data_IF_454795677810
#
_entry.id   IF_454795677810
#
_cell.length_a   1.000
_cell.length_b   1.000
_cell.length_c   1.000
_cell.angle_alpha   90.00
_cell.angle_beta   90.00
_cell.angle_gamma   90.00
#
_symmetry.space_group_name_H-M   'P 1'
#
loop_
_entity.id
_entity.type
_entity.pdbx_description
1 polymer ?
#
# COMPACT_ATOMS: atom_id res chain seq x y z
N UNK A 1 -50.62 -10.81 -9.46
CA UNK A 1 -49.71 -10.39 -9.92
C UNK A 1 -49.62 -8.53 -9.10
N UNK A 2 -48.88 -8.49 -7.96
CA UNK A 2 -48.35 -7.20 -7.26
C UNK A 2 -47.18 -7.07 -8.20
N UNK A 3 -47.45 -5.76 -8.23
CA UNK A 3 -46.43 -4.93 -8.87
C UNK A 3 -45.33 -4.46 -8.08
N UNK A 4 -43.84 -5.27 -8.69
CA UNK A 4 -42.53 -4.81 -8.16
C UNK A 4 -42.40 -3.52 -7.70
N UNK A 5 -42.39 -2.46 -6.80
CA UNK A 5 -42.16 -1.69 -6.80
C UNK A 5 -40.46 -1.19 -7.21
N UNK A 6 -40.29 -0.42 -8.17
CA UNK A 6 -38.88 -0.02 -8.42
C UNK A 6 -38.51 0.67 -7.59
N UNK A 7 -37.86 -0.10 -6.38
CA UNK A 7 -36.92 0.27 -5.43
C UNK A 7 -35.51 0.73 -5.76
N UNK A 8 -35.38 1.83 -6.89
CA UNK A 8 -33.67 2.30 -7.10
C UNK A 8 -33.39 3.28 -6.42
N UNK A 9 -34.46 3.62 -4.96
CA UNK A 9 -33.47 4.17 -3.95
C UNK A 9 -32.37 3.43 -3.17
N UNK A 10 -31.06 4.22 -3.44
CA UNK A 10 -29.76 3.44 -2.47
C UNK A 10 -30.38 3.15 -1.34
N UNK A 11 -30.22 1.93 -0.99
CA UNK A 11 -30.06 1.56 0.75
C UNK A 11 -29.68 2.02 1.55
N UNK A 12 -30.30 2.68 2.35
CA UNK A 12 -29.18 3.89 3.32
C UNK A 12 -28.35 2.58 3.81
N UNK A 13 -27.10 2.32 4.12
CA UNK A 13 -26.22 1.17 4.78
C UNK A 13 -26.93 1.31 6.39
N UNK A 14 -27.01 2.09 6.86
CA UNK A 14 -27.53 2.24 8.24
C UNK A 14 -28.90 2.48 8.58
N UNK A 15 -29.81 2.42 7.51
CA UNK A 15 -31.40 2.15 8.32
C UNK A 15 -31.53 1.17 9.41
N UNK A 16 -31.75 0.00 9.07
CA UNK A 16 -32.15 -0.61 10.28
C UNK A 16 -30.99 -0.28 11.95
N UNK A 17 -29.96 0.51 11.80
CA UNK A 17 -29.50 1.07 13.01
C UNK A 17 -30.42 2.35 13.61
N UNK A 18 -30.49 2.92 12.97
CA UNK A 18 -31.26 4.54 12.64
C UNK A 18 -32.90 4.24 13.17
N UNK A 19 -33.71 3.05 12.66
CA UNK A 19 -34.70 2.28 13.15
C UNK A 19 -34.77 2.57 14.43
N UNK A 20 -33.46 1.32 14.69
CA UNK A 20 -33.09 0.77 16.25
C UNK A 20 -33.10 2.01 17.26
N UNK A 21 -32.14 2.87 16.70
CA UNK A 21 -31.69 4.23 17.70
C UNK A 21 -33.12 5.30 18.06
N UNK A 22 -34.01 5.18 16.77
CA UNK A 22 -35.01 5.70 17.20
C UNK A 22 -36.22 4.67 17.59
N UNK A 23 -36.46 3.63 17.88
CA UNK A 23 -37.05 2.86 19.04
C UNK A 23 -36.55 2.76 20.11
N UNK A 24 -35.56 3.40 20.91
CA UNK A 24 -34.47 3.25 22.05
C UNK A 24 -35.24 4.85 22.36
N UNK A 25 -34.70 5.75 21.82
CA UNK A 25 -35.35 6.58 22.09
C UNK A 25 -36.91 7.05 22.43
N UNK A 26 -37.67 6.53 21.43
CA UNK A 26 -39.09 6.30 22.03
C UNK A 26 -40.01 5.47 23.09
N UNK A 27 -39.09 4.44 23.57
CA UNK A 27 -39.01 3.57 24.63
C UNK A 27 -38.75 4.72 25.88
N UNK A 28 -37.38 5.23 25.27
CA UNK A 28 -37.21 6.27 26.89
C UNK A 28 -37.91 7.55 26.85
N UNK A 29 -39.14 7.50 26.02
CA UNK A 29 -39.31 8.73 25.98
C UNK A 29 -38.68 10.31 25.88
N UNK A 30 -37.53 9.97 25.29
CA UNK A 30 -36.73 11.18 25.23
C UNK A 30 -36.89 12.16 23.80
N UNK A 31 -37.75 12.81 23.53
CA UNK A 31 -36.87 14.22 22.53
C UNK A 31 -35.92 13.88 22.30
N UNK A 32 -35.62 14.36 20.81
CA UNK A 32 -34.51 14.64 20.06
C UNK A 32 -33.36 15.61 21.37
N UNK A 33 -34.13 16.68 21.59
CA UNK A 33 -33.70 17.94 22.08
C UNK A 33 -32.96 17.53 23.56
N UNK A 34 -34.07 16.83 24.46
CA UNK A 34 -33.35 16.54 25.78
C UNK A 34 -32.98 14.97 25.29
N UNK A 35 -32.48 13.84 24.52
CA UNK A 35 -31.84 13.19 24.55
C UNK A 35 -30.02 13.80 24.07
N UNK A 36 -30.20 14.83 23.51
CA UNK A 36 -28.96 15.93 22.81
C UNK A 36 -28.45 15.71 23.98
N UNK A 37 -29.03 16.79 24.69
CA UNK A 37 -28.55 17.08 26.43
C UNK A 37 -27.78 15.99 26.71
N UNK A 38 -28.98 14.93 27.24
CA UNK A 38 -28.63 14.11 28.55
C UNK A 38 -27.62 13.06 27.97
N UNK A 39 -27.30 13.17 26.83
CA UNK A 39 -26.30 12.50 26.27
C UNK A 39 -24.45 13.65 26.22
N UNK A 40 -25.01 14.56 26.23
CA UNK A 40 -23.93 15.70 25.91
C UNK A 40 -23.25 15.63 24.94
N UNK A 41 -24.70 15.89 23.55
CA UNK A 41 -24.40 15.47 22.21
C UNK A 41 -24.57 16.77 21.46
N UNK A 42 -24.50 17.19 20.74
CA UNK A 42 -25.77 17.94 19.74
C UNK A 42 -26.48 17.29 19.11
N UNK A 43 -27.57 18.03 19.20
CA UNK A 43 -28.93 17.60 18.29
C UNK A 43 -28.69 17.27 16.38
N UNK A 44 -28.23 17.63 16.13
CA UNK A 44 -27.31 17.41 15.08
C UNK A 44 -26.90 15.90 14.82
N UNK A 45 -26.67 15.98 15.85
CA UNK A 45 -25.37 14.61 15.52
C UNK A 45 -26.69 13.24 16.00
N UNK A 46 -27.93 13.79 17.16
CA UNK A 46 -28.97 12.84 16.71
C UNK A 46 -29.56 12.55 16.17
N UNK A 47 -30.34 13.62 14.83
CA UNK A 47 -30.47 13.77 13.93
C UNK A 47 -29.79 12.82 12.76
N UNK A 48 -28.40 12.54 12.53
CA UNK A 48 -27.74 12.36 11.53
C UNK A 48 -27.60 10.80 12.10
N UNK A 49 -27.60 10.32 13.28
CA UNK A 49 -27.94 9.16 13.71
C UNK A 49 -29.12 8.25 13.22
N UNK A 50 -30.57 9.00 13.35
CA UNK A 50 -31.31 8.58 13.24
C UNK A 50 -31.95 9.08 11.91
N UNK A 51 -31.19 9.09 11.24
CA UNK A 51 -31.26 9.61 9.67
C UNK A 51 -30.86 8.22 8.72
N UNK A 52 -30.26 7.38 9.14
CA UNK A 52 -29.41 6.09 8.33
C UNK A 52 -28.31 6.53 7.42
N UNK A 53 -28.13 8.04 7.03
CA UNK A 53 -27.39 8.34 6.34
C UNK A 53 -25.79 8.20 6.28
N UNK A 54 -25.64 7.94 7.62
CA UNK A 54 -24.33 7.93 7.85
C UNK A 54 -23.76 7.20 9.38
N UNK A 55 -23.08 6.39 9.78
CA UNK A 55 -22.87 5.48 11.04
C UNK A 55 -22.19 7.04 12.57
N UNK A 56 -22.92 6.97 13.25
CA UNK A 56 -22.25 7.70 14.79
C UNK A 56 -21.16 7.30 14.79
N UNK A 57 -20.58 7.83 15.15
CA UNK A 57 -19.01 7.76 15.69
C UNK A 57 -19.34 6.82 17.00
N UNK A 58 -18.23 6.18 17.26
CA UNK A 58 -18.55 5.21 18.99
C UNK A 58 -18.62 5.64 19.86
N UNK A 59 -18.06 7.22 20.34
CA UNK A 59 -18.83 7.98 21.56
C UNK A 59 -19.83 8.37 21.27
N UNK A 60 -20.53 8.60 19.69
CA UNK A 60 -21.87 9.31 19.77
C UNK A 60 -22.88 8.28 20.08
N UNK A 61 -22.59 6.78 19.81
CA UNK A 61 -23.58 5.89 19.97
C UNK A 61 -23.72 5.29 21.38
N UNK A 62 -22.17 5.21 21.94
CA UNK A 62 -22.17 4.87 23.37
C UNK A 62 -23.05 5.76 24.39
N UNK A 63 -23.06 7.00 24.21
CA UNK A 63 -23.46 8.29 24.33
C UNK A 63 -25.09 8.53 24.18
N UNK A 64 -25.18 8.61 23.79
CA UNK A 64 -26.75 7.94 22.71
C UNK A 64 -27.57 6.37 23.62
N UNK A 65 -27.33 5.15 23.22
CA UNK A 65 -27.47 4.40 24.15
C UNK A 65 -27.34 4.58 25.83
N UNK A 66 -25.86 4.99 26.70
CA UNK A 66 -26.49 5.29 28.23
C UNK A 66 -27.40 6.29 28.15
N UNK A 67 -27.45 7.51 27.31
CA UNK A 67 -28.53 8.46 27.81
C UNK A 67 -30.09 7.89 27.56
N UNK A 68 -30.38 6.73 26.63
CA UNK A 68 -31.92 5.93 26.51
C UNK A 68 -32.10 4.91 27.52
N UNK A 69 -30.69 4.42 28.31
CA UNK A 69 -30.31 3.58 29.24
C UNK A 69 -30.84 1.80 29.00
N UNK A 70 -29.93 2.18 27.83
CA UNK A 70 -30.24 0.84 26.78
C UNK A 70 -29.75 -0.38 27.46
N UNK A 71 -30.27 -1.30 27.41
CA UNK A 71 -29.83 -2.98 27.84
C UNK A 71 -28.60 -3.61 27.20
N UNK A 72 -27.97 -4.30 27.70
CA UNK A 72 -26.77 -5.04 27.13
C UNK A 72 -26.83 -5.85 25.24
N UNK A 73 -28.46 -5.91 25.59
CA UNK A 73 -29.20 -6.51 24.51
C UNK A 73 -29.05 -5.40 23.06
N UNK A 74 -29.14 -4.33 23.60
CA UNK A 74 -29.79 -3.35 22.73
C UNK A 74 -28.58 -2.71 22.39
N UNK A 75 -27.73 -2.56 23.09
CA UNK A 75 -26.03 -2.65 23.02
C UNK A 75 -25.30 -3.22 21.97
N UNK A 76 -25.37 -4.49 22.23
CA UNK A 76 -24.88 -5.56 21.01
C UNK A 76 -25.84 -5.23 20.02
N UNK A 77 -26.88 -5.10 19.83
CA UNK A 77 -27.39 -4.79 18.48
C UNK A 77 -27.15 -3.85 17.73
N UNK A 78 -26.90 -2.80 18.60
CA UNK A 78 -26.79 -1.64 17.67
C UNK A 78 -25.13 -1.15 17.63
N UNK A 79 -24.31 -2.15 18.06
CA UNK A 79 -23.05 -1.89 17.47
C UNK A 79 -22.72 -3.25 16.24
N UNK A 80 -23.79 -4.04 16.24
CA UNK A 80 -23.99 -5.44 15.33
C UNK A 80 -24.47 -4.30 13.92
N UNK A 81 -25.72 -3.89 13.99
CA UNK A 81 -26.01 -3.06 13.43
C UNK A 81 -25.01 -2.18 12.34
N UNK A 82 -24.03 -0.95 13.44
CA UNK A 82 -23.18 -0.54 13.29
C UNK A 82 -22.25 -0.99 11.91
N UNK A 83 -22.03 -2.20 12.62
CA UNK A 83 -20.55 -2.96 11.71
C UNK A 83 -21.28 -3.76 10.86
N UNK A 84 -22.67 -4.10 10.61
CA UNK A 84 -22.63 -4.13 9.36
C UNK A 84 -22.84 -3.32 8.17
N UNK A 85 -24.06 -1.91 8.75
CA UNK A 85 -24.08 -0.95 7.73
C UNK A 85 -22.40 0.00 7.53
N UNK A 86 -21.44 -0.47 8.65
CA UNK A 86 -19.88 0.21 7.92
C UNK A 86 -19.10 -0.93 6.96
N UNK A 87 -19.21 -1.69 7.18
CA UNK A 87 -19.44 -3.23 6.13
C UNK A 87 -19.65 -2.84 4.48
N UNK A 88 -21.08 -2.98 4.55
CA UNK A 88 -22.10 -2.25 3.63
C UNK A 88 -21.67 -1.10 2.76
N UNK A 89 -21.45 -0.17 3.16
CA UNK A 89 -20.83 1.24 3.40
C UNK A 89 -19.38 1.07 1.95
N UNK A 90 -19.02 0.50 2.93
CA UNK A 90 -17.23 0.26 2.50
C UNK A 90 -17.17 -1.02 1.26
N UNK A 91 -18.35 -2.34 1.11
CA UNK A 91 -18.31 -2.66 0.09
C UNK A 91 -16.87 -3.19 -0.86
N UNK A 92 -16.12 -3.50 0.43
CA UNK A 92 -14.33 -4.12 0.09
C UNK A 92 -14.69 -5.49 0.16
N UNK A 93 -15.78 -6.18 0.88
CA UNK A 93 -15.49 -7.40 1.33
C UNK A 93 -15.66 -8.14 -0.59
N UNK A 94 -16.19 -8.16 -1.17
CA UNK A 94 -16.17 -8.74 -2.32
C UNK A 94 -15.11 -9.14 -3.03
N UNK A 95 -14.27 -8.27 -2.85
CA UNK A 95 -13.24 -8.13 -3.15
C UNK A 95 -12.00 -9.03 -2.47
N UNK A 96 -12.47 -9.47 -1.53
CA UNK A 96 -11.95 -9.78 -0.30
C UNK A 96 -12.19 -11.11 0.03
N UNK A 97 -11.51 -12.46 -0.92
CA UNK A 97 -12.49 -14.03 -0.57
C UNK A 97 -10.53 -14.70 -0.10
N UNK A 98 -10.76 -13.97 1.05
CA UNK A 98 -9.52 -15.14 1.90
C UNK A 98 -10.35 -16.64 2.31
N UNK A 99 -9.34 -17.61 2.40
CA UNK A 99 -9.42 -19.24 2.63
C UNK A 99 -10.13 -18.67 4.23
N UNK A 100 -10.60 -19.96 5.14
CA UNK A 100 -10.74 -20.21 5.90
C UNK A 100 -9.85 -20.15 7.27
N UNK A 101 -9.55 -19.94 8.23
CA UNK A 101 -8.28 -20.02 8.51
C UNK A 101 -7.64 -21.18 8.83
N UNK A 102 -8.60 -22.24 9.07
CA UNK A 102 -7.81 -23.97 9.14
C UNK A 102 -6.85 -23.77 7.56
N UNK A 103 -7.09 -23.08 6.52
CA UNK A 103 -6.33 -23.56 5.02
C UNK A 103 -5.73 -22.46 5.00
N UNK A 104 -5.21 -21.44 5.80
CA UNK A 104 -4.44 -20.60 5.72
C UNK A 104 -2.65 -21.22 5.35
N UNK A 105 -2.19 -21.24 4.61
CA UNK A 105 -1.07 -21.97 4.41
C UNK A 105 0.34 -21.03 3.97
N UNK A 106 -0.42 -20.02 3.11
CA UNK A 106 0.81 -18.78 2.63
C UNK A 106 0.97 -17.51 3.26
N UNK A 107 1.70 -16.76 3.41
CA UNK A 107 1.68 -15.29 4.08
C UNK A 107 0.56 -14.75 3.06
N UNK A 108 0.28 -14.90 1.89
CA UNK A 108 -0.78 -14.32 1.02
C UNK A 108 -2.00 -14.38 1.79
N UNK A 109 -2.42 -16.01 1.68
CA UNK A 109 -3.45 -15.84 2.37
C UNK A 109 -3.66 -15.49 3.60
N UNK A 110 -2.87 -15.41 4.86
CA UNK A 110 -2.92 -14.61 5.89
C UNK A 110 -3.15 -13.27 5.88
N UNK A 111 -2.31 -12.45 4.61
CA UNK A 111 -2.70 -11.12 4.62
C UNK A 111 -4.26 -11.14 4.59
N UNK A 112 -4.66 -11.83 3.56
CA UNK A 112 -5.89 -11.69 2.86
C UNK A 112 -6.97 -11.80 4.00
N UNK A 113 -7.03 -13.05 4.80
CA UNK A 113 -7.42 -13.28 5.86
C UNK A 113 -7.57 -12.25 7.14
N UNK A 114 -6.70 -11.28 7.70
CA UNK A 114 -6.43 -10.10 8.40
C UNK A 114 -7.08 -9.42 7.70
N UNK A 115 -6.93 -8.86 6.47
CA UNK A 115 -7.44 -7.90 5.61
C UNK A 115 -9.47 -7.78 5.70
N UNK A 116 -9.53 -9.51 5.61
CA UNK A 116 -11.06 -9.60 5.43
C UNK A 116 -11.67 -9.83 6.98
N UNK A 117 -11.30 -9.96 7.78
CA UNK A 117 -11.44 -9.83 9.39
C UNK A 117 -12.04 -8.51 9.47
N UNK A 118 -10.66 -7.44 8.80
CA UNK A 118 -10.79 -6.07 9.41
C UNK A 118 -11.90 -5.55 9.09
N UNK A 119 -12.62 -5.81 7.49
CA UNK A 119 -13.11 -4.96 6.96
C UNK A 119 -14.87 -5.75 7.34
N UNK A 120 -14.80 -7.01 7.87
CA UNK A 120 -15.88 -7.31 8.27
C UNK A 120 -16.87 -7.08 9.94
N UNK A 121 -15.52 -6.70 10.33
CA UNK A 121 -15.36 -5.63 11.99
C UNK A 121 -15.83 -4.66 11.84
N UNK A 122 -16.26 -4.21 10.26
CA UNK A 122 -16.69 -2.66 10.04
C UNK A 122 -15.58 -1.83 10.20
N UNK A 123 -14.30 -2.50 9.82
CA UNK A 123 -13.15 -1.64 9.84
C UNK A 123 -12.83 -0.80 11.00
N UNK A 124 -12.81 -1.05 12.07
CA UNK A 124 -12.51 -0.46 13.41
C UNK A 124 -11.60 0.01 13.58
N UNK A 125 -11.32 1.32 14.49
CA UNK A 125 -10.36 2.57 14.91
C UNK A 125 -9.16 1.54 15.23
N UNK A 126 -8.24 1.75 14.37
CA UNK A 126 -6.97 1.44 15.12
C UNK A 126 -6.25 2.12 15.62
N UNK A 127 -6.84 3.40 16.22
CA UNK A 127 -5.93 4.51 16.57
C UNK A 127 -6.14 4.28 18.31
N UNK A 128 -7.23 3.34 18.81
CA UNK A 128 -7.08 3.32 19.90
C UNK A 128 -5.69 3.13 20.80
N UNK A 129 -5.67 3.61 22.23
CA UNK A 129 -4.52 3.74 23.00
C UNK A 129 -4.01 2.45 23.71
N UNK A 130 -5.23 1.67 23.59
CA UNK A 130 -4.92 0.38 24.03
C UNK A 130 -4.50 -0.31 22.93
N UNK A 131 -4.79 -0.21 21.85
CA UNK A 131 -4.52 -1.70 20.16
C UNK A 131 -2.79 -0.34 20.27
N UNK A 132 -2.57 1.05 19.89
CA UNK A 132 -1.76 1.87 19.49
C UNK A 132 -0.49 0.91 20.49
N UNK A 133 -0.64 0.79 21.73
CA UNK A 133 0.50 0.21 22.70
C UNK A 133 1.15 -0.98 21.85
N UNK A 134 0.52 -1.57 21.84
CA UNK A 134 0.98 -3.13 21.51
C UNK A 134 0.84 -2.90 19.32
N UNK A 135 0.42 -2.14 19.02
CA UNK A 135 0.07 -2.20 17.34
C UNK A 135 0.87 -1.00 16.69
N UNK A 136 1.55 -0.92 16.75
CA UNK A 136 1.70 0.48 15.75
C UNK A 136 0.98 0.79 14.56
N UNK A 137 0.77 2.09 14.80
CA UNK A 137 0.08 2.62 13.56
C UNK A 137 0.24 1.92 11.79
N UNK A 138 1.81 2.59 11.77
CA UNK A 138 2.34 2.12 10.44
C UNK A 138 2.15 0.42 10.03
N UNK A 139 2.12 -0.19 11.37
CA UNK A 139 2.03 -2.28 11.17
C UNK A 139 0.98 -2.16 11.06
N UNK A 140 -0.21 -1.55 12.00
CA UNK A 140 -1.60 -1.89 11.63
C UNK A 140 -2.07 -1.80 10.42
N UNK A 141 -1.59 -0.36 9.23
CA UNK A 141 -1.99 0.16 8.33
C UNK A 141 -1.33 -0.93 7.29
N UNK A 142 -0.43 -1.36 7.76
CA UNK A 142 0.16 -2.51 6.41
C UNK A 142 -0.82 -3.92 6.48
N UNK A 143 -0.96 -4.13 7.91
CA UNK A 143 -2.11 -5.26 7.83
C UNK A 143 -3.52 -5.18 6.80
N UNK A 144 -3.86 -4.06 7.57
CA UNK A 144 -4.95 -3.97 6.65
C UNK A 144 -4.85 -3.69 5.11
N UNK A 145 -4.16 -3.13 4.75
CA UNK A 145 -3.56 -3.09 3.16
C UNK A 145 -2.99 -4.45 2.66
N UNK A 146 -2.55 -5.31 3.56
CA UNK A 146 -1.81 -6.46 2.72
C UNK A 146 -0.75 -6.39 2.52
N UNK A 147 -0.10 -5.50 3.36
CA UNK A 147 1.53 -4.99 2.70
C UNK A 147 2.56 -5.60 3.25
N UNK A 148 2.03 -6.20 4.57
CA UNK A 148 2.80 -7.30 5.52
C UNK A 148 1.65 -7.45 6.87
N UNK A 149 2.44 -8.47 7.44
CA UNK A 149 1.79 -9.13 8.36
C UNK A 149 2.65 -8.67 9.68
N UNK A 150 1.31 -9.01 10.50
CA UNK A 150 2.45 -8.85 12.16
C UNK A 150 3.72 -9.10 12.90
N UNK A 151 4.53 -8.42 13.10
CA UNK A 151 5.72 -8.99 13.87
C UNK A 151 5.81 -9.74 14.28
N UNK A 152 4.99 -10.00 15.58
CA UNK A 152 5.07 -10.96 16.86
C UNK A 152 3.20 -11.61 16.83
N UNK A 153 2.97 -12.99 18.01
CA UNK A 153 2.15 -13.33 17.94
C UNK A 153 1.25 -12.22 18.93
N UNK A 154 1.62 -11.61 19.73
CA UNK A 154 0.88 -10.37 20.20
C UNK A 154 0.52 -9.49 19.72
N UNK A 155 0.97 -8.74 18.20
CA UNK A 155 0.74 -8.24 17.59
C UNK A 155 -0.53 -8.27 16.82
N UNK A 156 -0.35 -9.94 16.66
CA UNK A 156 -1.52 -10.22 15.52
C UNK A 156 -2.81 -10.43 16.65
N UNK A 157 -2.76 -10.92 17.94
CA UNK A 157 -3.10 -10.73 18.83
C UNK A 157 -4.31 -10.19 19.29
N UNK A 158 -3.14 -8.54 19.06
CA UNK A 158 -4.08 -7.27 19.46
C UNK A 158 -4.70 -7.03 18.37
N UNK A 159 -4.52 -7.17 17.09
CA UNK A 159 -5.34 -7.03 16.22
C UNK A 159 -6.06 -7.71 16.03
N UNK A 160 -6.40 -8.74 16.05
CA UNK A 160 -7.51 -9.92 16.29
C UNK A 160 -8.65 -9.32 17.27
N UNK A 161 -8.17 -9.09 18.37
CA UNK A 161 -9.28 -8.30 19.54
C UNK A 161 -9.65 -7.38 19.44
N UNK A 162 -9.08 -6.31 18.25
CA UNK A 162 -9.63 -4.96 18.48
C UNK A 162 -10.47 -5.17 17.09
N UNK A 163 -10.29 -6.37 16.28
CA UNK A 163 -11.58 -7.00 14.89
C UNK A 163 -12.80 -7.70 15.99
N UNK A 164 -12.94 -7.56 16.66
CA UNK A 164 -13.75 -8.51 17.70
C UNK A 164 -13.75 -9.81 18.36
N UNK A 165 -12.47 -10.61 18.28
CA UNK A 165 -12.45 -11.81 17.92
C UNK A 165 -11.11 -11.82 19.26
N UNK A 166 -11.75 -11.89 20.46
CA UNK A 166 -11.38 -12.24 21.74
C UNK A 166 -10.98 -13.16 22.58
N UNK A 167 -11.93 -14.05 22.09
CA UNK A 167 -11.84 -15.54 22.54
C UNK A 167 -10.86 -16.18 21.79
N UNK A 168 -9.81 -17.11 23.19
CA UNK A 168 -8.46 -17.47 22.70
C UNK A 168 -8.96 -18.59 21.57
N UNK A 169 -10.27 -19.68 21.68
CA UNK A 169 -10.41 -20.64 20.86
C UNK A 169 -10.90 -20.02 19.65
N UNK A 170 -11.28 -18.94 19.22
CA UNK A 170 -11.31 -17.92 18.14
C UNK A 170 -9.96 -17.75 17.41
N UNK A 171 -9.07 -17.28 18.24
CA UNK A 171 -8.17 -16.63 17.65
C UNK A 171 -6.93 -17.57 17.22
N UNK A 172 -7.23 -19.16 18.17
CA UNK A 172 -5.70 -19.56 17.70
C UNK A 172 -5.77 -20.19 16.41
N UNK A 173 -7.11 -20.77 15.34
CA UNK A 173 -6.35 -20.88 14.51
C UNK A 173 -5.59 -19.92 13.25
N UNK A 174 -6.06 -18.40 13.95
CA UNK A 174 -4.97 -17.45 13.51
C UNK A 174 -3.44 -17.39 13.70
N UNK A 175 -3.27 -17.72 14.99
CA UNK A 175 -2.07 -18.18 15.45
C UNK A 175 -1.20 -18.95 15.04
N UNK A 176 -2.01 -20.36 14.93
CA UNK A 176 -1.36 -21.33 14.59
C UNK A 176 -0.90 -20.80 13.03
N UNK A 177 -2.02 -20.67 12.07
CA UNK A 177 -1.35 -20.51 10.83
C UNK A 177 -0.60 -19.07 10.36
N UNK A 178 -0.10 -18.27 11.22
CA UNK A 178 0.96 -16.96 11.67
C UNK A 178 1.66 -17.99 11.94
N UNK A 179 1.97 -18.52 12.84
CA UNK A 179 3.31 -19.65 13.30
C UNK A 179 4.07 -20.64 12.26
N UNK A 180 3.37 -21.27 11.58
CA UNK A 180 3.27 -22.13 10.56
C UNK A 180 4.01 -21.08 9.18
N UNK A 181 3.51 -19.86 8.90
CA UNK A 181 3.85 -19.04 7.85
C UNK A 181 4.98 -18.34 7.85
N UNK A 182 5.70 -18.11 9.29
CA UNK A 182 6.74 -17.53 9.84
C UNK A 182 7.95 -18.89 9.86
N UNK A 183 7.31 -20.08 10.31
CA UNK A 183 8.54 -20.63 10.47
C UNK A 183 8.54 -21.22 8.81
N UNK A 184 8.33 -21.17 7.86
CA UNK A 184 8.37 -21.33 7.13
C UNK A 184 9.77 -20.36 5.41
N UNK A 185 8.94 -19.24 6.35
CA UNK A 185 9.90 -18.29 6.02
C UNK A 185 11.21 -18.44 6.22
N UNK A 186 11.76 -18.85 7.32
CA UNK A 186 13.44 -19.59 7.70
C UNK A 186 13.91 -20.34 7.11
N UNK A 187 12.69 -21.34 6.62
CA UNK A 187 13.16 -23.17 6.07
C UNK A 187 13.34 -22.78 4.41
N UNK A 188 13.16 -20.89 3.50
CA UNK A 188 13.33 -21.16 2.41
C UNK A 188 14.67 -20.86 2.50
N UNK A 189 15.50 -21.78 1.51
CA UNK A 189 17.24 -22.00 0.99
C UNK A 189 17.21 -20.84 0.80
N UNK A 190 18.25 -19.93 1.14
CA UNK A 190 18.76 -18.58 0.54
C UNK A 190 18.83 -18.74 -0.61
N UNK A 191 18.47 -18.41 -1.97
CA UNK A 191 18.57 -18.62 -3.10
C UNK A 191 20.38 -18.34 -3.51
N UNK A 192 20.28 -19.46 -3.89
CA UNK A 192 22.15 -20.17 -4.30
C UNK A 192 22.58 -18.68 -4.67
N UNK A 193 23.42 -18.53 -3.72
CA UNK A 193 24.09 -16.72 -3.69
C UNK A 193 24.94 -17.58 -5.69
N UNK A 194 24.01 -16.81 -6.31
CA UNK A 194 25.02 -16.80 -7.55
C UNK A 194 25.87 -15.69 -7.29
N UNK A 195 27.43 -16.49 -7.20
CA UNK A 195 28.31 -15.72 -7.26
C UNK A 195 28.55 -14.53 -8.32
N UNK A 196 28.22 -13.24 -7.45
CA UNK A 196 28.35 -11.97 -8.44
C UNK A 196 29.99 -11.93 -8.43
N UNK A 197 30.14 -12.44 -9.86
CA UNK A 197 31.81 -12.44 -9.99
C UNK A 197 31.53 -10.80 -10.18
N UNK A 198 32.90 -11.12 -8.65
CA UNK A 198 33.44 -9.40 -8.38
C UNK A 198 33.87 -8.66 -9.06
N UNK A 199 33.25 -7.93 -10.08
CA UNK A 199 33.59 -7.18 -11.02
C UNK A 199 33.75 -5.59 -9.88
N UNK A 200 34.93 -6.11 -9.54
CA UNK A 200 35.98 -4.97 -8.72
C UNK A 200 35.75 -3.68 -9.62
N UNK A 201 34.72 -2.96 -9.28
CA UNK A 201 34.85 -1.85 -10.10
C UNK A 201 35.93 -0.94 -9.66
N UNK A 202 37.11 -1.11 -10.40
CA UNK A 202 38.40 0.26 -9.99
C UNK A 202 37.86 1.40 -9.80
N UNK A 203 37.28 1.48 -8.55
CA UNK A 203 37.16 3.52 -9.08
C UNK A 203 39.30 4.11 -8.94
N UNK A 204 39.18 3.87 -10.15
CA UNK A 204 40.55 4.64 -10.97
C UNK A 204 40.40 5.85 -10.15
N UNK A 205 40.90 6.92 -9.68
CA UNK A 205 40.88 7.97 -9.37
C UNK A 205 41.52 8.30 -10.89
N UNK A 206 40.74 9.17 -11.43
CA UNK A 206 41.53 10.50 -12.17
C UNK A 206 41.85 11.42 -11.37
N UNK A 207 43.27 11.71 -11.57
CA UNK A 207 44.07 13.06 -10.88
C UNK A 207 43.13 14.08 -11.71
N UNK A 208 42.64 14.56 -11.13
CA UNK A 208 41.93 15.85 -12.03
C UNK A 208 42.58 17.23 -10.91
N UNK A 209 44.18 17.62 -11.93
CA UNK A 209 44.78 18.34 -11.13
C UNK A 209 43.86 19.63 -11.53
N UNK A 210 43.71 20.64 -10.14
CA UNK A 210 43.57 21.87 -9.99
C UNK A 210 42.29 22.12 -10.37
N UNK A 211 41.54 22.77 -9.37
CA UNK A 211 40.27 23.62 -9.24
C UNK A 211 39.04 23.70 -8.42
N UNK A 212 39.32 24.95 -7.15
CA UNK A 212 38.23 24.57 -6.42
C UNK A 212 37.14 24.59 -6.54
N UNK A 213 36.28 23.81 -6.52
CA UNK A 213 34.34 23.62 -6.49
C UNK A 213 34.20 22.60 -6.16
N UNK A 214 33.76 21.59 -5.40
CA UNK A 214 33.04 20.47 -4.42
C UNK A 214 31.64 20.03 -5.24
N UNK A 215 31.98 19.82 -6.25
CA UNK A 215 30.84 18.34 -7.14
C UNK A 215 31.31 17.30 -6.69
N UNK A 216 29.85 17.04 -5.86
CA UNK A 216 29.55 15.48 -5.45
C UNK A 216 28.69 15.27 -6.62
N UNK A 217 29.56 14.31 -7.28
CA UNK A 217 29.27 13.67 -9.05
C UNK A 217 29.14 12.35 -8.08
N UNK A 218 27.60 11.80 -7.98
CA UNK A 218 27.05 10.54 -7.61
C UNK A 218 26.63 9.72 -9.14
N UNK A 219 27.54 8.86 -9.65
CA UNK A 219 27.65 8.01 -10.47
C UNK A 219 25.99 6.58 -10.40
N UNK A 220 24.82 7.23 -11.24
CA UNK A 220 24.13 6.68 -11.04
C UNK A 220 24.19 5.78 -12.78
N UNK A 221 25.19 5.83 -13.51
CA UNK A 221 25.77 5.43 -14.53
C UNK A 221 24.89 4.04 -15.03
N UNK A 222 24.90 3.05 -13.91
CA UNK A 222 24.76 1.48 -14.19
C UNK A 222 23.29 1.17 -14.35
N UNK A 223 22.76 2.04 -13.89
CA UNK A 223 21.18 1.49 -14.19
C UNK A 223 20.50 1.98 -14.96
N UNK A 224 21.05 3.19 -15.59
CA UNK A 224 20.43 4.26 -16.47
C UNK A 224 20.70 3.90 -17.85
N UNK A 225 22.40 3.17 -18.28
CA UNK A 225 22.84 2.70 -19.08
C UNK A 225 21.33 0.97 -19.57
N UNK A 226 21.50 0.39 -18.83
CA UNK A 226 20.72 -0.52 -19.29
C UNK A 226 18.70 -0.20 -19.06
N UNK A 227 18.03 0.60 -18.74
CA UNK A 227 17.01 1.33 -18.71
C UNK A 227 16.77 2.19 -20.19
N UNK A 228 18.12 2.71 -20.49
CA UNK A 228 17.84 3.33 -22.17
C UNK A 228 18.01 2.09 -23.11
N UNK A 229 18.15 0.61 -22.83
CA UNK A 229 18.14 0.17 -23.66
C UNK A 229 16.72 -0.44 -23.83
N UNK A 230 16.36 -0.44 -22.96
CA UNK A 230 14.79 -0.98 -23.05
C UNK A 230 13.51 -0.37 -22.87
N UNK A 231 13.86 0.95 -22.97
CA UNK A 231 12.91 2.20 -23.69
C UNK A 231 12.92 3.17 -24.40
N UNK A 232 12.43 3.92 -25.14
CA UNK A 232 12.90 4.97 -26.32
C UNK A 232 13.33 6.08 -25.19
N UNK A 233 14.12 6.81 -25.79
CA UNK A 233 14.65 8.16 -25.16
C UNK A 233 13.17 8.92 -24.49
N UNK A 234 12.23 9.23 -24.84
CA UNK A 234 11.39 10.32 -24.98
C UNK A 234 10.65 9.55 -23.64
N UNK A 235 10.39 8.33 -23.41
CA UNK A 235 9.83 7.69 -22.42
C UNK A 235 10.88 7.65 -20.83
N UNK A 236 12.03 7.60 -21.35
CA UNK A 236 13.27 8.12 -20.17
C UNK A 236 12.61 9.34 -19.59
N UNK A 237 12.87 10.49 -21.00
CA UNK A 237 12.85 11.49 -20.46
C UNK A 237 11.64 12.46 -19.71
N UNK A 238 10.45 11.77 -20.18
CA UNK A 238 9.20 11.78 -19.28
C UNK A 238 9.42 11.27 -17.85
N UNK A 239 9.45 9.97 -17.68
CA UNK A 239 9.37 9.18 -16.89
C UNK A 239 10.90 9.96 -15.62
N UNK A 240 11.99 10.73 -16.12
CA UNK A 240 12.66 11.38 -14.93
C UNK A 240 12.56 12.89 -14.91
N UNK A 241 11.94 13.45 -15.28
CA UNK A 241 11.19 14.45 -15.19
C UNK A 241 9.99 14.40 -14.39
N UNK A 242 9.30 13.25 -14.26
CA UNK A 242 7.72 13.31 -13.66
C UNK A 242 8.45 12.35 -12.32
N UNK A 243 9.67 12.64 -12.48
CA UNK A 243 10.27 11.74 -10.92
C UNK A 243 10.74 13.04 -10.37
N UNK A 244 11.62 13.77 -11.14
CA UNK A 244 12.03 15.06 -10.49
C UNK A 244 10.78 16.01 -10.14
N UNK A 245 9.90 15.55 -10.80
CA UNK A 245 8.78 16.75 -10.04
C UNK A 245 8.21 16.36 -8.80
N UNK A 246 8.02 15.17 -8.41
CA UNK A 246 7.16 14.40 -7.73
C UNK A 246 8.33 14.20 -5.92
N UNK A 247 9.41 14.75 -6.72
CA UNK A 247 10.58 14.77 -5.45
C UNK A 247 10.45 16.07 -5.20
N UNK A 248 10.61 17.20 -5.80
CA UNK A 248 10.85 18.51 -5.50
C UNK A 248 9.51 18.89 -4.68
N UNK A 249 8.06 18.42 -5.53
CA UNK A 249 7.10 18.27 -4.31
C UNK A 249 6.93 18.13 -3.02
N UNK A 250 7.49 17.31 -2.98
CA UNK A 250 7.68 16.20 -1.51
C UNK A 250 8.52 16.78 -0.64
N UNK A 251 9.48 17.43 -1.37
CA UNK A 251 10.40 17.92 -0.24
C UNK A 251 9.92 19.63 0.01
N UNK A 252 9.21 20.42 -0.85
CA UNK A 252 8.78 21.34 -0.79
C UNK A 252 7.51 20.99 0.20
N UNK A 253 6.63 20.17 0.17
CA UNK A 253 5.68 20.12 1.82
C UNK A 253 6.57 19.94 2.54
N UNK A 254 7.23 19.02 2.62
CA UNK A 254 8.09 18.64 4.30
C UNK A 254 8.31 19.96 4.66
N UNK A 255 8.96 20.96 3.67
CA UNK A 255 9.81 22.29 4.60
C UNK A 255 9.09 23.37 4.49
N UNK A 256 7.80 23.07 4.10
CA UNK A 256 6.37 24.12 4.38
C UNK A 256 6.51 24.83 2.95
N UNK A 257 7.47 24.88 2.23
CA UNK A 257 7.92 25.73 0.79
C UNK A 257 6.99 25.30 -0.15
N UNK A 258 6.57 26.45 -0.48
CA UNK A 258 5.43 26.40 -2.20
C UNK A 258 6.29 25.60 -3.24
N UNK A 259 5.97 24.91 -3.87
CA UNK A 259 7.15 24.65 -4.76
C UNK A 259 7.17 25.09 -6.02
N UNK A 260 8.37 25.29 -6.63
CA UNK A 260 8.44 26.10 -7.53
C UNK A 260 8.11 26.48 -8.66
N UNK A 261 7.74 27.54 -9.05
CA UNK A 261 6.10 28.20 -10.26
C UNK A 261 6.72 27.05 -11.98
N UNK A 262 7.97 26.75 -12.22
CA UNK A 262 8.14 26.18 -13.02
C UNK A 262 7.61 24.56 -12.95
N UNK A 263 7.18 23.83 -12.02
CA UNK A 263 6.76 22.64 -12.05
C UNK A 263 5.07 22.86 -12.13
N UNK A 264 4.77 23.57 -12.21
CA UNK A 264 3.21 24.33 -12.26
C UNK A 264 2.92 24.28 -14.00
N UNK A 265 4.03 24.49 -14.79
CA UNK A 265 3.97 25.61 -16.07
C UNK A 265 4.42 24.28 -17.14
N UNK A 266 3.93 23.31 -17.41
CA UNK A 266 4.91 21.84 -17.94
C UNK A 266 3.35 21.48 -18.85
N UNK A 267 2.25 22.18 -19.63
CA UNK A 267 1.90 22.19 -20.94
C UNK A 267 2.64 23.08 -21.95
N UNK A 268 2.93 22.52 -22.92
CA UNK A 268 3.85 23.41 -24.50
C UNK A 268 5.31 22.79 -24.05
N UNK A 269 5.43 21.92 -24.89
CA UNK A 269 6.79 21.40 -25.39
C UNK A 269 6.63 20.99 -26.77
N UNK A 270 6.39 22.00 -27.78
CA UNK A 270 6.69 22.01 -29.44
C UNK A 270 7.34 22.64 -29.68
N UNK A 271 8.27 22.36 -30.44
CA UNK A 271 9.76 23.02 -31.01
C UNK A 271 11.24 22.88 -29.97
N UNK A 272 11.91 22.14 -30.53
CA UNK A 272 12.95 23.48 -30.52
C UNK A 272 14.14 21.98 -31.41
N UNK A 273 14.89 22.41 -32.81
CA UNK A 273 15.96 22.31 -33.60
C UNK A 273 17.07 22.07 -33.52
N UNK A 274 18.00 21.31 -34.04
CA UNK A 274 19.11 20.80 -33.62
C UNK A 274 20.50 22.04 -33.73
N UNK A 275 21.29 21.65 -32.70
CA UNK A 275 22.87 22.17 -33.40
C UNK A 275 23.33 23.04 -32.47
N UNK A 276 23.90 22.93 -31.60
CA UNK A 276 25.26 23.89 -31.47
C UNK A 276 26.21 22.92 -30.45
N UNK A 277 27.66 23.32 -30.33
CA UNK A 277 28.98 22.65 -29.59
C UNK A 277 29.31 21.76 -28.29
N UNK A 278 29.99 20.50 -28.52
CA UNK A 278 30.47 19.76 -27.51
C UNK A 278 30.77 20.37 -26.31
N UNK A 279 31.44 21.45 -25.58
CA UNK A 279 31.05 22.23 -24.18
C UNK A 279 30.29 23.09 -23.72
N UNK A 280 28.85 22.97 -23.81
CA UNK A 280 28.23 23.35 -23.09
C UNK A 280 27.32 22.68 -21.84
N UNK A 281 27.53 23.26 -20.71
CA UNK A 281 26.41 22.34 -19.85
C UNK A 281 25.00 22.21 -19.87
N UNK A 282 24.76 20.65 -19.89
CA UNK A 282 23.66 20.61 -20.49
C UNK A 282 22.34 21.01 -19.28
N UNK A 283 22.76 21.45 -17.93
CA UNK A 283 21.58 22.03 -17.12
C UNK A 283 22.29 22.40 -15.85
N UNK A 284 21.81 23.71 -15.49
CA UNK A 284 22.16 24.34 -14.76
C UNK A 284 21.08 24.85 -13.49
N UNK A 285 21.44 24.33 -12.82
CA UNK A 285 20.01 24.36 -11.63
C UNK A 285 20.75 25.21 -10.53
N UNK A 286 19.85 26.27 -10.50
CA UNK A 286 20.17 27.15 -9.10
C UNK A 286 18.98 27.61 -8.16
N UNK A 287 19.46 27.10 -6.97
CA UNK A 287 18.84 27.00 -5.34
C UNK A 287 18.46 28.68 -5.09
N UNK A 288 17.29 28.68 -3.92
CA UNK A 288 16.89 29.82 -3.50
C UNK A 288 18.30 30.25 -2.81
N UNK A 289 18.95 29.60 -1.99
CA UNK A 289 19.82 29.28 -0.91
C UNK A 289 21.31 29.93 -1.86
N UNK A 290 21.20 30.09 -3.09
CA UNK A 290 22.11 30.78 -4.05
C UNK A 290 23.33 29.91 -4.67
N UNK A 291 23.11 28.38 -3.92
CA UNK A 291 23.76 27.31 -4.42
C UNK A 291 23.59 27.10 -6.00
N UNK A 292 24.44 27.02 -6.59
CA UNK A 292 24.43 25.99 -8.17
C UNK A 292 24.93 24.95 -8.35
N UNK A 293 24.07 24.06 -9.00
CA UNK A 293 24.49 22.93 -9.47
C UNK A 293 24.73 22.78 -10.66
N UNK A 294 25.39 21.98 -11.58
CA UNK A 294 25.37 21.50 -12.64
C UNK A 294 25.70 20.36 -13.19
N UNK A 295 25.01 19.92 -14.08
CA UNK A 295 25.07 18.52 -15.22
C UNK A 295 25.30 18.54 -16.31
N UNK A 296 26.55 17.36 -16.51
CA UNK A 296 26.46 17.35 -17.59
C UNK A 296 26.59 16.30 -18.36
N UNK A 297 25.78 15.76 -19.62
CA UNK A 297 25.52 14.62 -19.44
C UNK A 297 26.02 13.96 -21.03
N UNK A 298 26.86 13.45 -20.67
CA UNK A 298 27.94 12.42 -21.87
C UNK A 298 27.25 11.25 -22.33
N UNK A 299 27.04 11.46 -23.59
CA UNK A 299 26.94 10.00 -24.11
C UNK A 299 28.42 9.36 -25.08
N UNK A 300 28.46 8.72 -23.94
CA UNK A 300 29.79 7.70 -25.25
C UNK A 300 29.28 6.47 -25.73
N UNK A 301 28.95 6.68 -26.97
CA UNK A 301 28.77 5.26 -27.89
C UNK A 301 29.91 4.32 -27.97
N UNK A 302 30.58 3.51 -27.39
CA UNK A 302 31.51 2.58 -27.66
C UNK A 302 31.12 1.58 -28.83
N UNK A 303 31.88 1.74 -29.92
CA UNK A 303 31.45 0.77 -30.83
C UNK A 303 31.56 -0.42 -30.35
N UNK A 304 30.87 -1.80 -29.71
CA UNK A 304 31.28 -3.08 -29.95
C UNK A 304 32.32 -3.57 -30.73
N UNK A 305 33.23 -3.88 -30.78
CA UNK A 305 34.54 -4.24 -31.84
C UNK A 305 33.42 -6.03 -31.15
N UNK A 306 34.38 -6.93 -32.18
CA UNK A 306 33.86 -8.64 -32.44
C UNK A 306 34.72 -9.40 -31.12
N UNK A 307 33.11 -10.09 -30.85
CA UNK A 307 33.72 -11.04 -29.38
C UNK A 307 35.08 -12.23 -29.72
N UNK A 308 36.09 -12.17 -28.97
CA UNK A 308 36.71 -13.09 -28.91
C UNK A 308 36.21 -14.41 -29.10
N UNK A 309 37.27 -15.12 -30.13
CA UNK A 309 37.25 -16.40 -30.36
C UNK A 309 37.64 -17.12 -28.84
N UNK A 310 35.97 -18.28 -28.36
CA UNK A 310 36.55 -18.95 -27.21
C UNK A 310 37.72 -20.18 -28.00
N UNK A 311 38.64 -20.51 -27.71
CA UNK A 311 39.05 -21.94 -28.08
C UNK A 311 38.95 -22.45 -26.74
N UNK A 312 38.79 -24.04 -26.73
CA UNK A 312 39.30 -24.82 -26.49
C UNK A 312 37.44 -25.38 -25.22
N UNK A 313 36.58 -25.27 -25.95
CA UNK A 313 35.38 -26.42 -25.27
C UNK A 313 35.15 -27.40 -26.39
N UNK A 314 35.57 -28.35 -26.18
CA UNK A 314 35.61 -30.03 -27.04
C UNK A 314 33.89 -30.05 -26.44
N UNK A 315 33.29 -30.62 -28.13
CA UNK A 315 31.76 -30.89 -27.95
C UNK A 315 31.38 -32.03 -27.92
N UNK A 316 30.83 -32.93 -26.75
CA UNK A 316 30.74 -34.34 -26.41
C UNK A 316 29.93 -34.92 -27.44
N UNK A 317 30.92 -35.78 -27.91
CA UNK A 317 30.26 -36.90 -28.75
C UNK A 317 28.78 -37.25 -29.02
N UNK A 318 27.97 -37.06 -29.88
CA UNK A 318 26.69 -37.97 -30.20
C UNK A 318 26.75 -39.56 -29.89
N UNK A 319 25.72 -39.86 -28.92
CA UNK A 319 25.21 -41.18 -28.93
C UNK A 319 25.14 -41.84 -30.54
N UNK A 320 25.80 -42.93 -30.83
CA UNK A 320 25.20 -43.96 -31.63
C UNK A 320 23.84 -44.25 -31.55
N UNK A 321 23.72 -44.09 -33.61
CA UNK A 321 22.39 -44.35 -33.93
C UNK A 321 22.24 -45.89 -33.54
N UNK A 322 20.44 -45.88 -33.07
CA UNK A 322 20.03 -47.36 -32.90
C UNK A 322 20.11 -48.10 -34.68
N UNK A 323 20.51 -49.26 -34.45
CA UNK A 323 20.03 -50.32 -35.35
C UNK A 323 19.03 -50.44 -35.76
N UNK A 324 18.83 -50.69 -37.51
CA UNK A 324 17.18 -51.15 -38.09
C UNK A 324 17.13 -51.80 -37.62
N UNK A 325 15.61 -51.86 -36.87
CA UNK A 325 14.79 -53.29 -36.61
C UNK A 325 14.42 -54.54 -37.87
N UNK A 326 15.10 -55.46 -37.56
CA UNK A 326 14.38 -56.74 -39.17
C UNK A 326 13.22 -56.55 -38.49
N UNK A 327 12.68 -56.70 -40.04
CA UNK A 327 11.42 -57.14 -40.39
C UNK A 327 11.33 -58.72 -40.50
N UNK A 328 10.04 -59.48 -39.80
CA UNK A 328 9.67 -60.64 -39.94
C UNK A 328 8.73 -60.92 -40.72
N UNK A 329 8.85 -61.63 -41.64
CA UNK A 329 7.69 -62.11 -42.61
C UNK A 329 8.00 -63.74 -41.88
#
# INVERSE_FOLDING_TARGET
>A
MTRSAADGAPQRPYAHLAEHLAELRRAARLPQRTLAEAANISRGAVQRAESGTAAPTEAVLDAYLHACRAGEADRARARLLRTRGRTAQRDKLHELKAPAPEFITTKRDLALALAELYERAGAPSLNDARVRKLLPRTTAWRIVNRKGLPASAEQLITFLSACGISRPAAQRPYIDAYHHVITQRGTRPAPPRTQRIDGRIYRTPLAYSGGIYTEMSSELAATTADLARLFPARVLEEAFTTTLQHHAGRDAHRNGATPPRWITTSHNLDRLTARAPDHADDLVVRSSDGSTARYQVKLHLRRLGPPPALSGVRAPTPPPRPAPASRAS
#
